data_IF_782992888010
#
_entry.id   IF_782992888010
#
_cell.length_a   1.000
_cell.length_b   1.000
_cell.length_c   1.000
_cell.angle_alpha   90.00
_cell.angle_beta   90.00
_cell.angle_gamma   90.00
#
_symmetry.space_group_name_H-M   'P 1'
#
loop_
_entity.id
_entity.type
_entity.pdbx_description
1 polymer ?
#
# COMPACT_ATOMS: atom_id res chain seq x y z
N UNK A 1 13.47 -0.49 -1.21
CA UNK A 1 14.52 -2.32 -1.31
C UNK A 1 14.75 -2.69 -0.15
N UNK A 2 15.29 -1.88 0.81
CA UNK A 2 15.98 -2.25 1.63
C UNK A 2 14.80 -2.57 2.74
N UNK A 3 13.97 -1.56 3.18
CA UNK A 3 12.65 -2.08 3.57
C UNK A 3 12.09 -3.23 3.62
N UNK A 4 11.87 -3.56 2.28
CA UNK A 4 11.04 -4.81 1.71
C UNK A 4 11.77 -5.82 2.03
N UNK A 5 13.52 -6.07 1.63
CA UNK A 5 14.17 -7.21 2.20
C UNK A 5 14.04 -7.27 4.00
N UNK A 6 13.90 -6.47 4.51
CA UNK A 6 13.93 -6.78 6.22
C UNK A 6 12.64 -7.27 6.23
N UNK A 7 11.11 -7.03 6.08
CA UNK A 7 10.01 -7.27 6.43
C UNK A 7 9.42 -8.11 5.13
N UNK A 8 9.85 -8.82 4.52
CA UNK A 8 9.82 -9.53 3.71
C UNK A 8 9.07 -11.26 4.47
N UNK A 9 9.49 -11.31 4.80
CA UNK A 9 9.03 -12.34 5.42
C UNK A 9 7.72 -12.08 6.54
N UNK A 10 7.38 -11.28 7.25
CA UNK A 10 6.16 -11.07 8.06
C UNK A 10 5.53 -10.37 6.81
N UNK A 11 5.56 -9.80 5.48
CA UNK A 11 4.89 -9.60 4.56
C UNK A 11 4.10 -10.84 4.15
N UNK A 12 5.25 -11.34 3.14
CA UNK A 12 4.23 -12.83 2.92
C UNK A 12 3.44 -13.50 3.98
N UNK A 13 4.19 -13.48 5.17
CA UNK A 13 3.11 -14.37 6.35
C UNK A 13 1.73 -13.61 6.21
N UNK A 14 1.87 -12.44 6.60
CA UNK A 14 0.87 -11.42 6.39
C UNK A 14 -0.38 -11.98 5.44
N UNK A 15 0.19 -11.97 4.34
CA UNK A 15 -0.77 -12.12 3.19
C UNK A 15 -1.24 -13.82 2.85
N UNK A 16 -0.34 -14.50 3.27
CA UNK A 16 -0.69 -15.95 3.65
C UNK A 16 -1.79 -16.52 4.27
N UNK A 17 -1.72 -15.48 5.40
CA UNK A 17 -2.84 -15.64 6.58
C UNK A 17 -3.89 -15.10 6.08
N UNK A 18 -4.49 -13.75 5.36
CA UNK A 18 -5.10 -13.00 4.95
C UNK A 18 -5.67 -13.87 3.86
N UNK A 19 -5.34 -14.57 2.81
CA UNK A 19 -5.33 -15.41 1.55
C UNK A 19 -6.09 -17.01 2.37
N UNK A 20 -5.42 -17.64 3.58
CA UNK A 20 -6.21 -18.44 3.96
C UNK A 20 -7.23 -18.54 4.50
N UNK A 21 -7.66 -17.43 4.63
CA UNK A 21 -9.44 -17.06 5.96
C UNK A 21 -10.40 -16.29 5.18
N UNK A 22 -9.38 -15.65 4.01
CA UNK A 22 -10.71 -15.04 2.83
C UNK A 22 -10.18 -15.08 1.12
N UNK A 23 -11.61 -14.91 0.59
CA UNK A 23 -10.96 -14.87 -0.93
C UNK A 23 -10.46 -13.14 -1.33
N UNK A 24 -9.01 -13.04 -1.72
CA UNK A 24 -9.14 -11.22 -2.05
C UNK A 24 -10.28 -11.03 -3.28
N UNK A 25 -10.05 -9.99 -3.13
CA UNK A 25 -11.05 -9.29 -4.62
C UNK A 25 -10.15 -9.50 -5.71
N UNK A 26 -10.36 -9.39 -6.94
CA UNK A 26 -9.42 -9.70 -8.23
C UNK A 26 -8.55 -8.54 -8.25
N UNK A 27 -8.63 -7.23 -7.79
CA UNK A 27 -7.97 -6.32 -7.46
C UNK A 27 -6.15 -6.57 -6.44
N UNK A 28 -6.94 -7.19 -5.52
CA UNK A 28 -5.71 -7.19 -4.36
C UNK A 28 -5.08 -8.62 -4.65
N UNK A 29 -5.99 -9.59 -5.54
CA UNK A 29 -5.17 -11.15 -5.54
C UNK A 29 -4.11 -10.51 -6.82
N UNK A 30 -4.23 -9.86 -7.93
CA UNK A 30 -3.28 -9.22 -8.46
C UNK A 30 -2.05 -8.83 -8.36
N UNK A 31 -2.31 -7.80 -7.69
CA UNK A 31 -1.33 -7.26 -6.62
C UNK A 31 -0.27 -7.76 -5.35
N UNK A 32 -1.10 -9.28 -4.76
CA UNK A 32 -0.61 -10.01 -3.91
C UNK A 32 0.47 -10.89 -4.97
N UNK A 33 0.69 -10.96 -6.01
CA UNK A 33 1.40 -11.79 -6.92
C UNK A 33 2.16 -11.03 -7.52
N UNK A 34 2.69 -9.48 -7.25
CA UNK A 34 3.51 -9.15 -8.24
C UNK A 34 5.01 -8.77 -7.09
N UNK A 35 4.46 -9.11 -5.80
CA UNK A 35 6.09 -9.01 -4.82
C UNK A 35 5.77 -7.59 -4.69
N UNK A 36 7.35 -6.58 -4.33
CA UNK A 36 7.50 -6.07 -4.16
C UNK A 36 6.65 -4.20 -4.76
N UNK A 37 6.80 -4.63 -5.95
CA UNK A 37 5.52 -3.62 -6.56
C UNK A 37 3.75 -3.51 -6.30
N UNK A 38 4.01 -5.01 -5.67
CA UNK A 38 2.22 -4.77 -4.99
C UNK A 38 2.45 -4.62 -3.79
N UNK A 39 3.51 -4.69 -3.13
CA UNK A 39 3.06 -4.58 -1.61
C UNK A 39 2.69 -3.32 -1.20
N UNK A 40 2.79 -2.09 -1.44
CA UNK A 40 2.13 -1.09 -1.02
C UNK A 40 0.46 -0.84 -0.64
N UNK A 41 0.14 -1.49 -1.93
CA UNK A 41 -1.40 -1.90 -2.27
C UNK A 41 -1.75 -2.88 -1.12
N UNK A 42 -1.24 -4.21 -1.38
CA UNK A 42 -1.93 -4.93 -0.04
C UNK A 42 -1.20 -4.29 1.18
N UNK A 43 -0.64 -3.31 1.55
CA UNK A 43 0.25 -2.70 2.85
C UNK A 43 -1.87 -1.83 2.86
N UNK A 44 -1.75 -1.11 1.92
CA UNK A 44 -2.45 -0.25 1.94
C UNK A 44 -3.88 -1.00 2.33
N UNK A 45 -4.48 -2.19 1.64
CA UNK A 45 -5.44 -3.25 2.08
C UNK A 45 -5.43 -3.55 3.31
N UNK A 46 -4.25 -3.63 3.98
CA UNK A 46 -4.12 -4.38 5.52
C UNK A 46 -4.54 -3.05 6.48
N UNK A 47 -3.93 -1.71 5.92
CA UNK A 47 -4.00 -0.52 6.52
C UNK A 47 -5.91 -0.11 6.46
N UNK A 48 -6.49 -0.44 5.60
CA UNK A 48 -7.74 -0.01 5.38
C UNK A 48 -8.27 -1.00 5.99
N UNK A 49 -8.43 -2.08 6.22
CA UNK A 49 -8.97 -3.02 6.95
C UNK A 49 -8.77 -2.70 8.79
N UNK A 50 -7.56 -2.70 8.68
CA UNK A 50 -7.29 -1.74 10.32
C UNK A 50 -7.99 -1.26 11.01
N UNK A 51 -8.36 -0.01 9.85
CA UNK A 51 -9.35 1.03 10.16
C UNK A 51 -10.30 1.10 9.70
N UNK A 52 -10.91 0.31 9.16
CA UNK A 52 -12.54 -0.09 9.11
C UNK A 52 -12.88 0.97 7.68
N UNK A 53 -12.06 1.55 7.18
CA UNK A 53 -12.02 2.00 6.01
C UNK A 53 -12.77 1.78 4.83
N UNK A 54 -13.53 2.06 4.17
CA UNK A 54 -13.89 1.82 2.63
C UNK A 54 -13.01 1.31 1.89
N UNK A 55 -12.63 0.31 1.26
CA UNK A 55 -11.76 -0.19 0.56
C UNK A 55 -12.42 -0.29 -0.57
N UNK A 56 -11.94 -0.23 -1.90
CA UNK A 56 -12.26 -0.44 -3.64
C UNK A 56 -12.46 -1.98 -3.45
N UNK A 57 -13.40 -2.21 -4.26
CA UNK A 57 -13.79 -3.81 -4.29
C UNK A 57 -13.79 -4.69 -3.01
N UNK A 58 -14.16 -4.06 -1.85
CA UNK A 58 -14.68 -4.68 -1.37
C UNK A 58 -16.04 -4.01 -0.10
N UNK A 59 -16.86 -4.53 0.09
CA UNK A 59 -18.08 -4.40 1.11
C UNK A 59 -17.79 -4.51 2.27
N UNK A 60 -18.09 -3.51 2.88
CA UNK A 60 -17.88 -2.99 4.50
C UNK A 60 -18.07 -4.29 5.64
N UNK A 61 -19.48 -4.83 5.45
CA UNK A 61 -19.81 -6.20 5.46
C UNK A 61 -19.20 -7.72 6.02
N UNK A 62 -17.83 -7.33 4.77
CA UNK A 62 -16.82 -8.55 4.86
C UNK A 62 -16.34 -8.71 5.76
N UNK A 63 -16.37 -10.26 6.39
CA UNK A 63 -15.62 -10.81 7.35
C UNK A 63 -13.80 -10.33 7.15
N UNK A 64 -13.65 -10.05 6.59
CA UNK A 64 -12.41 -9.43 6.10
C UNK A 64 -11.80 -8.41 7.33
N UNK A 65 -12.80 -7.36 7.52
CA UNK A 65 -12.48 -6.68 8.27
C UNK A 65 -12.18 -7.13 9.71
N UNK A 66 -12.53 -8.35 10.00
CA UNK A 66 -12.40 -9.16 11.38
C UNK A 66 -11.29 -9.71 11.62
N UNK A 67 -10.09 -9.10 10.23
CA UNK A 67 -8.53 -10.16 10.03
C UNK A 67 -7.68 -9.27 11.06
N UNK A 68 -7.85 -7.76 11.14
CA UNK A 68 -6.69 -6.85 11.80
C UNK A 68 -7.06 -7.65 13.34
N UNK A 69 -7.94 -7.59 14.14
CA UNK A 69 -8.52 -7.81 15.40
C UNK A 69 -7.24 -9.08 16.07
N UNK A 70 -7.02 -10.24 14.76
CA UNK A 70 -5.67 -10.97 15.30
C UNK A 70 -4.45 -10.69 14.78
N UNK A 71 -4.26 -10.02 14.14
CA UNK A 71 -3.28 -9.51 13.59
C UNK A 71 -2.35 -8.01 13.78
N UNK A 72 -3.20 -7.28 14.38
CA UNK A 72 -2.75 -5.88 14.60
C UNK A 72 -1.54 -5.56 14.46
N UNK A 73 -0.98 -6.13 15.40
CA UNK A 73 0.81 -5.82 15.70
C UNK A 73 1.43 -6.31 14.57
N UNK A 74 1.65 -7.11 13.76
CA UNK A 74 2.08 -7.44 12.38
C UNK A 74 2.03 -7.11 11.38
N UNK A 75 0.88 -6.29 11.54
CA UNK A 75 0.06 -5.12 10.41
C UNK A 75 0.75 -3.84 10.41
N UNK A 76 1.45 -3.58 11.67
CA UNK A 76 2.30 -2.36 11.64
C UNK A 76 3.74 -2.84 11.23
N UNK A 77 4.43 -3.82 11.27
CA UNK A 77 5.59 -4.60 10.46
C UNK A 77 5.69 -4.27 9.01
N UNK A 78 4.14 -3.92 8.56
CA UNK A 78 4.52 -3.51 7.37
C UNK A 78 3.77 -2.13 7.03
N UNK A 79 3.59 -1.84 8.01
CA UNK A 79 3.27 -0.01 7.90
C UNK A 79 4.74 1.05 6.98
N UNK A 80 5.62 0.60 7.11
CA UNK A 80 6.94 1.39 6.27
C UNK A 80 6.81 1.07 4.71
N UNK A 81 6.38 0.04 4.15
CA UNK A 81 5.80 -0.09 2.70
C UNK A 81 4.60 0.94 2.26
N UNK A 82 3.65 1.33 3.24
CA UNK A 82 2.72 2.15 2.89
C UNK A 82 3.18 3.16 2.76
N UNK A 83 3.83 4.05 4.01
CA UNK A 83 4.79 5.68 3.83
C UNK A 83 5.99 5.75 3.43
N UNK A 84 6.36 4.64 3.00
CA UNK A 84 7.83 5.39 2.00
C UNK A 84 6.65 5.07 0.49
N UNK A 85 6.08 4.36 0.07
CA UNK A 85 5.36 4.86 -1.14
C UNK A 85 5.01 6.19 -1.25
N UNK A 86 4.09 6.24 -0.07
CA UNK A 86 3.42 7.76 -0.14
C UNK A 86 4.25 8.66 -0.04
N UNK A 87 5.50 8.82 0.56
CA UNK A 87 6.05 10.17 0.55
C UNK A 87 7.39 9.71 -0.56
N UNK A 88 7.13 8.51 -1.47
CA UNK A 88 8.04 8.62 -2.97
C UNK A 88 7.37 9.32 -3.94
N UNK A 89 5.93 9.02 -4.10
CA UNK A 89 4.84 9.83 -4.59
C UNK A 89 4.85 10.96 -4.48
N UNK A 90 4.96 11.33 -2.93
CA UNK A 90 4.75 13.10 -2.60
C UNK A 90 5.99 13.50 -3.46
N UNK A 91 7.26 13.32 -3.53
CA UNK A 91 8.69 13.93 -4.21
C UNK A 91 8.62 13.97 -5.12
N UNK A 92 8.19 12.44 -6.27
CA UNK A 92 7.78 12.73 -7.45
C UNK A 92 6.80 13.97 -8.09
N UNK A 93 5.88 14.28 -7.34
CA UNK A 93 4.99 15.24 -7.37
C UNK A 93 5.93 16.66 -7.11
N UNK A 94 6.23 16.84 -6.26
CA UNK A 94 7.11 17.95 -6.13
C UNK A 94 8.39 17.76 -7.13
N UNK A 95 8.66 16.87 -7.75
CA UNK A 95 9.95 17.36 -8.76
C UNK A 95 9.44 17.55 -10.05
N UNK A 96 8.37 17.10 -9.99
CA UNK A 96 6.93 17.18 -11.59
C UNK A 96 6.87 18.61 -11.47
N UNK A 97 6.46 19.12 -10.92
CA UNK A 97 5.92 20.25 -10.70
C UNK A 97 6.78 21.58 -10.55
N UNK A 98 7.88 21.17 -9.87
CA UNK A 98 9.54 22.11 -9.82
C UNK A 98 9.63 22.16 -11.59
N UNK A 99 10.08 21.09 -12.20
CA UNK A 99 9.69 20.81 -13.35
C UNK A 99 9.05 21.51 -14.27
N UNK A 100 8.12 21.70 -14.42
CA UNK A 100 7.02 22.35 -14.59
C UNK A 100 6.90 23.70 -14.95
N UNK A 101 6.96 24.44 -13.24
CA UNK A 101 7.61 25.81 -12.74
C UNK A 101 8.85 26.66 -13.96
N UNK A 102 9.83 25.30 -13.92
CA UNK A 102 11.00 26.14 -15.08
C UNK A 102 10.69 25.98 -16.08
N UNK A 103 9.92 24.63 -16.92
CA UNK A 103 9.48 24.96 -18.35
C UNK A 103 8.62 26.46 -18.52
N UNK A 104 7.62 26.55 -17.09
CA UNK A 104 6.98 28.01 -18.05
C UNK A 104 7.59 28.79 -17.36
N UNK A 105 8.59 29.04 -16.63
CA UNK A 105 9.53 30.29 -16.97
C UNK A 105 10.08 30.44 -17.64
N UNK A 106 10.62 29.64 -18.71
CA UNK A 106 11.18 29.63 -19.72
C UNK A 106 11.03 29.70 -20.90
N UNK A 107 9.36 29.67 -21.44
CA UNK A 107 8.57 29.90 -21.61
C UNK A 107 7.68 31.29 -21.93
N UNK A 108 7.38 31.44 -20.71
CA UNK A 108 7.28 32.95 -20.08
C UNK A 108 8.29 33.35 -19.62
N UNK A 109 8.89 34.17 -19.93
CA UNK A 109 10.21 34.78 -19.43
C UNK A 109 9.66 36.60 -19.28
N UNK A 110 8.39 36.43 -18.34
CA UNK A 110 8.18 37.84 -17.80
C UNK A 110 9.52 38.78 -16.64
#
# INVERSE_FOLDING_TARGET
>A
MFLYGLNRKNYHHLLDKLQKENILPTFYAYHANMGFIGAPVIAYLFFGLQRKKKLPFLNRDNIMYNFPDKNKDLIYTVAPFYYTFLTGIGFAFIICFIGLMIKLKIFFPS
#
